data_IF_045312527864
#
_entry.id   IF_045312527864
#
_cell.length_a   1.000
_cell.length_b   1.000
_cell.length_c   1.000
_cell.angle_alpha   90.00
_cell.angle_beta   90.00
_cell.angle_gamma   90.00
#
_symmetry.space_group_name_H-M   'P 1'
#
loop_
_entity.id
_entity.type
_entity.pdbx_description
1 polymer ?
#
# COMPACT_ATOMS: atom_id res chain seq x y z
N UNK A 1 -30.17 3.86 26.73
CA UNK A 1 -29.15 3.82 27.54
C UNK A 1 -28.68 2.34 26.59
N UNK A 2 -27.41 2.74 25.48
CA UNK A 2 -26.77 3.69 25.17
C UNK A 2 -27.07 4.22 24.15
N UNK A 3 -26.62 5.11 23.69
CA UNK A 3 -24.99 6.03 23.79
C UNK A 3 -24.72 6.55 22.13
N UNK A 4 -25.52 7.67 21.85
CA UNK A 4 -25.12 8.55 20.58
C UNK A 4 -23.56 8.47 20.59
N UNK A 5 -22.84 7.75 20.06
CA UNK A 5 -21.54 7.47 19.45
C UNK A 5 -21.74 7.85 17.51
N UNK A 6 -22.50 8.73 17.64
CA UNK A 6 -22.36 9.13 16.11
C UNK A 6 -21.76 10.11 15.80
N UNK A 7 -21.69 11.43 16.77
CA UNK A 7 -21.17 12.09 17.06
C UNK A 7 -19.36 12.31 17.54
N UNK A 8 -18.69 12.42 16.19
CA UNK A 8 -16.99 12.79 15.73
C UNK A 8 -16.24 11.54 16.44
N UNK A 9 -16.22 10.13 14.91
CA UNK A 9 -15.21 10.02 15.12
C UNK A 9 -14.46 10.81 13.81
N UNK A 10 -14.63 12.02 13.76
CA UNK A 10 -13.47 12.63 12.95
C UNK A 10 -12.41 12.33 13.49
N UNK A 11 -12.00 11.40 12.35
CA UNK A 11 -10.40 11.11 12.21
C UNK A 11 -9.73 12.97 12.23
N UNK A 12 -9.34 13.88 13.55
CA UNK A 12 -8.36 14.66 13.41
C UNK A 12 -7.00 13.86 11.97
N UNK A 13 -7.22 13.92 10.78
CA UNK A 13 -6.54 13.73 9.67
C UNK A 13 -5.29 15.49 9.91
N UNK A 14 -4.72 14.59 10.88
CA UNK A 14 -4.00 15.85 11.60
C UNK A 14 -3.00 15.67 10.05
N UNK A 15 -2.46 16.98 9.69
CA UNK A 15 -1.92 17.08 8.70
C UNK A 15 -0.45 16.38 8.88
N UNK A 16 -0.05 15.83 9.56
CA UNK A 16 0.67 14.60 9.64
C UNK A 16 1.62 13.93 8.53
N UNK A 17 3.03 13.64 8.53
CA UNK A 17 3.05 12.67 7.51
C UNK A 17 4.44 12.01 8.27
N UNK A 18 4.29 10.45 8.45
CA UNK A 18 5.64 9.68 8.86
C UNK A 18 6.71 9.23 7.88
N UNK A 19 7.68 9.89 8.24
CA UNK A 19 8.90 9.22 7.53
C UNK A 19 9.85 8.39 8.67
N UNK A 20 9.93 6.95 8.02
CA UNK A 20 10.37 6.12 8.56
C UNK A 20 11.82 5.34 7.67
N UNK A 21 12.91 5.02 8.79
CA UNK A 21 13.87 4.58 7.68
C UNK A 21 13.61 2.59 7.90
N UNK A 22 14.23 2.01 6.83
CA UNK A 22 14.59 0.55 7.06
C UNK A 22 15.04 -0.19 8.38
N UNK A 23 15.99 0.89 9.20
CA UNK A 23 16.56 -0.58 10.36
C UNK A 23 15.23 0.41 11.47
N UNK A 24 14.48 1.52 11.43
CA UNK A 24 13.74 1.53 12.32
C UNK A 24 12.63 0.79 12.03
N UNK A 25 11.81 0.53 10.53
CA UNK A 25 11.05 0.20 9.90
C UNK A 25 11.29 -1.50 10.49
N UNK A 26 12.41 -1.79 10.62
CA UNK A 26 12.53 -3.35 10.98
C UNK A 26 12.24 -3.71 12.62
N UNK A 27 12.32 -2.90 13.60
CA UNK A 27 11.40 -2.73 14.68
C UNK A 27 10.03 -2.59 15.29
N UNK A 28 10.05 -1.12 14.00
CA UNK A 28 8.50 -0.91 13.82
C UNK A 28 7.29 -2.46 13.66
N UNK A 29 8.58 -3.61 12.52
CA UNK A 29 7.29 -4.23 11.93
C UNK A 29 7.41 -5.58 13.35
N UNK A 30 8.22 -5.80 14.29
CA UNK A 30 8.12 -6.80 15.00
C UNK A 30 6.84 -6.75 15.73
N UNK A 31 6.12 -8.02 16.04
CA UNK A 31 4.88 -8.04 16.41
C UNK A 31 4.20 -7.76 17.70
N UNK A 32 5.28 -7.18 18.06
CA UNK A 32 4.83 -6.28 19.95
C UNK A 32 4.24 -4.91 19.38
N UNK A 33 4.68 -4.34 17.95
CA UNK A 33 4.61 -3.03 17.68
C UNK A 33 4.33 -2.91 16.55
N UNK A 34 3.98 -4.00 15.79
CA UNK A 34 3.29 -3.96 14.14
C UNK A 34 1.88 -3.47 14.33
N UNK A 35 1.32 -3.57 15.06
CA UNK A 35 -0.30 -2.91 15.63
C UNK A 35 -0.15 -1.18 15.89
N UNK A 36 0.48 -1.08 16.75
CA UNK A 36 1.18 0.46 16.98
C UNK A 36 1.80 1.60 15.88
N UNK A 37 2.84 0.57 14.82
CA UNK A 37 2.86 1.66 13.56
C UNK A 37 2.00 1.65 12.69
N UNK A 38 1.08 0.48 12.84
CA UNK A 38 0.02 0.82 11.67
C UNK A 38 -1.21 1.74 12.02
N UNK A 39 -1.85 1.76 13.20
CA UNK A 39 -2.48 2.52 13.65
C UNK A 39 -1.84 3.82 13.70
N UNK A 40 -0.62 4.49 14.25
CA UNK A 40 0.31 5.24 14.02
C UNK A 40 0.17 6.10 12.55
N UNK A 41 0.65 4.90 11.85
CA UNK A 41 0.45 5.43 9.94
C UNK A 41 -0.80 5.54 9.79
N UNK A 42 -1.85 5.04 9.78
CA UNK A 42 -3.42 5.40 9.39
C UNK A 42 -3.93 6.75 10.11
N UNK A 43 -3.09 7.19 11.23
CA UNK A 43 -3.72 8.47 11.30
C UNK A 43 -2.82 9.64 11.05
N UNK A 44 -1.57 9.51 10.12
CA UNK A 44 -1.23 10.16 9.51
C UNK A 44 -1.52 10.31 7.61
N UNK A 45 -1.68 11.51 7.12
CA UNK A 45 -1.89 11.71 5.36
C UNK A 45 -1.44 10.74 4.87
N UNK A 46 -0.01 10.92 4.97
CA UNK A 46 1.45 10.25 3.89
C UNK A 46 2.13 9.35 4.97
N UNK A 47 2.43 8.42 4.34
CA UNK A 47 3.83 7.71 5.31
C UNK A 47 5.03 7.19 4.26
N UNK A 48 5.87 7.52 4.15
CA UNK A 48 7.66 7.24 3.57
C UNK A 48 8.28 6.73 4.09
N UNK A 49 8.54 5.44 3.78
CA UNK A 49 9.26 4.16 4.23
C UNK A 49 10.63 4.40 3.02
N UNK A 50 11.95 5.31 4.13
CA UNK A 50 12.95 5.24 2.96
C UNK A 50 14.50 3.88 3.53
N UNK A 51 15.10 4.20 2.39
CA UNK A 51 15.97 2.98 2.74
C UNK A 51 15.47 1.57 3.23
N UNK A 52 14.96 0.62 2.61
CA UNK A 52 14.17 -0.38 2.71
C UNK A 52 14.57 -1.38 1.83
N UNK A 53 14.57 -2.34 2.50
CA UNK A 53 14.51 -4.16 1.37
C UNK A 53 13.77 -3.88 0.73
N UNK A 54 13.46 -5.12 -0.10
CA UNK A 54 12.30 -5.85 -0.77
C UNK A 54 11.39 -6.48 0.10
N UNK A 55 11.83 -7.26 0.47
CA UNK A 55 11.26 -8.06 1.84
C UNK A 55 10.73 -6.44 2.92
N UNK A 56 11.13 -5.97 3.22
CA UNK A 56 10.35 -4.88 4.22
C UNK A 56 9.40 -4.22 3.31
N UNK A 57 9.51 -4.19 2.01
CA UNK A 57 8.30 -3.36 1.23
C UNK A 57 7.36 -4.32 1.16
N UNK A 58 7.58 -5.74 1.11
CA UNK A 58 6.40 -6.76 1.43
C UNK A 58 5.56 -7.05 2.79
N UNK A 59 6.85 -6.92 3.62
CA UNK A 59 5.75 -6.61 5.05
C UNK A 59 5.42 -5.98 5.85
N UNK A 60 5.34 -4.45 4.80
CA UNK A 60 4.55 -3.41 5.20
C UNK A 60 3.06 -3.55 4.18
N UNK A 61 3.29 -4.12 3.40
CA UNK A 61 1.93 -4.01 2.46
C UNK A 61 0.83 -5.16 3.27
N UNK A 62 1.70 -6.72 3.39
CA UNK A 62 0.90 -7.66 4.19
C UNK A 62 0.05 -7.51 5.39
N UNK A 63 1.28 -6.15 6.40
CA UNK A 63 0.63 -5.75 7.67
C UNK A 63 -0.47 -5.46 7.44
N UNK A 64 -0.38 -4.30 6.13
CA UNK A 64 -1.91 -3.92 5.99
C UNK A 64 -2.89 -4.35 5.30
N UNK A 65 -2.77 -5.07 4.66
CA UNK A 65 -3.57 -6.41 3.93
C UNK A 65 -4.07 -7.57 5.16
N UNK A 66 -3.34 -7.44 6.29
CA UNK A 66 -4.02 -8.60 7.42
C UNK A 66 -5.00 -7.75 8.05
N UNK A 67 -4.71 -6.70 8.78
CA UNK A 67 -5.57 -5.89 9.79
C UNK A 67 -6.74 -4.97 9.10
N UNK A 68 -6.43 -4.10 8.00
CA UNK A 68 -7.17 -3.38 7.62
C UNK A 68 -8.08 -3.80 6.28
N UNK A 69 -9.55 -4.18 6.23
CA UNK A 69 -10.03 -4.57 5.45
C UNK A 69 -10.44 -3.80 4.45
N UNK A 70 -9.26 -3.56 3.46
CA UNK A 70 -8.94 -2.65 2.24
C UNK A 70 -8.43 -3.22 1.40
N UNK A 71 -8.58 -2.91 -0.20
CA UNK A 71 -7.93 -3.98 -1.33
C UNK A 71 -6.45 -3.10 -1.17
N UNK A 72 -5.32 -3.62 -1.27
CA UNK A 72 -4.03 -3.16 -1.23
C UNK A 72 -3.63 -3.33 -2.76
N UNK A 73 -2.99 -1.84 -3.36
CA UNK A 73 -2.27 -2.05 -4.84
C UNK A 73 -0.60 -1.69 -4.56
N UNK A 74 -0.10 -2.59 -4.96
CA UNK A 74 1.07 -2.22 -5.78
C UNK A 74 2.16 -1.94 -6.72
N UNK A 75 2.83 -1.23 -7.31
CA UNK A 75 3.21 -0.20 -8.03
C UNK A 75 4.60 -0.75 -7.89
N UNK A 76 5.72 -1.26 -8.83
CA UNK A 76 6.96 -1.34 -9.03
C UNK A 76 7.20 -1.39 -10.45
N UNK A 77 8.81 -1.64 -10.62
CA UNK A 77 9.10 -1.23 -11.92
C UNK A 77 10.62 -2.21 -12.03
N UNK A 78 11.37 -2.60 -10.61
CA UNK A 78 12.68 -3.31 -10.66
C UNK A 78 11.72 -4.71 -10.08
N UNK A 79 13.18 -5.38 -10.08
CA UNK A 79 12.86 -6.79 -9.64
C UNK A 79 12.94 -6.61 -7.97
N UNK A 80 13.19 -5.35 -6.97
CA UNK A 80 12.90 -5.10 -5.63
C UNK A 80 11.99 -4.96 -5.28
N UNK A 81 10.84 -4.74 -6.45
CA UNK A 81 9.32 -4.73 -6.34
C UNK A 81 8.33 -6.06 -6.44
N UNK A 82 9.23 -6.76 -6.77
CA UNK A 82 8.34 -8.17 -7.29
C UNK A 82 7.99 -8.74 -6.34
N UNK A 83 8.32 -8.71 -4.86
CA UNK A 83 7.49 -9.31 -3.50
C UNK A 83 6.60 -8.32 -3.15
N UNK A 84 6.88 -7.17 -2.90
CA UNK A 84 5.56 -6.32 -2.76
C UNK A 84 4.49 -6.53 -3.65
N UNK A 85 4.72 -6.37 -5.32
CA UNK A 85 3.60 -6.63 -5.93
C UNK A 85 2.85 -7.54 -5.84
N UNK A 86 3.57 -9.11 -5.67
CA UNK A 86 2.72 -10.35 -5.22
C UNK A 86 2.23 -10.36 -4.14
N UNK A 87 2.61 -9.76 -3.14
CA UNK A 87 1.88 -9.69 -1.62
C UNK A 87 0.99 -8.51 -1.69
N UNK A 88 0.54 -7.41 -2.43
CA UNK A 88 -0.57 -7.13 -2.74
C UNK A 88 -1.87 -7.30 -3.27
N UNK A 89 -3.07 -7.25 -3.23
CA UNK A 89 -4.31 -7.72 -3.66
C UNK A 89 -4.33 -7.14 -5.40
N UNK A 90 -3.56 -6.20 -5.57
CA UNK A 90 -3.59 -5.65 -7.11
C UNK A 90 -2.05 -5.81 -7.39
N UNK A 91 -1.04 -6.16 -7.80
CA UNK A 91 -0.06 -6.09 -8.63
C UNK A 91 0.30 -5.19 -9.66
N UNK A 92 0.72 -4.12 -9.84
CA UNK A 92 0.98 -3.60 -10.79
C UNK A 92 2.63 -3.25 -11.57
N UNK A 93 3.04 -3.68 -12.46
CA UNK A 93 4.84 -3.54 -13.00
C UNK A 93 4.55 -2.49 -14.23
N UNK A 94 5.43 -1.23 -14.03
CA UNK A 94 5.89 -0.20 -14.97
C UNK A 94 6.98 -0.86 -15.73
N UNK A 95 6.80 -0.32 -17.10
CA UNK A 95 8.07 -1.03 -17.74
C UNK A 95 9.09 0.28 -17.77
N UNK A 96 9.86 0.04 -17.27
CA UNK A 96 11.05 0.53 -16.91
C UNK A 96 12.24 -0.08 -17.50
N UNK A 97 13.39 0.99 -17.72
CA UNK A 97 14.55 0.44 -18.13
C UNK A 97 15.50 -1.00 -16.84
N UNK A 98 15.36 -0.80 -15.65
CA UNK A 98 15.53 -1.81 -14.53
C UNK A 98 15.46 -3.24 -14.96
N UNK A 99 14.55 -3.92 -15.97
CA UNK A 99 14.24 -4.69 -16.58
C UNK A 99 12.76 -5.26 -16.38
N UNK A 100 12.17 -6.41 -16.74
CA UNK A 100 10.99 -6.45 -16.84
C UNK A 100 10.31 -7.71 -15.97
N UNK A 101 11.14 -7.64 -14.52
CA UNK A 101 10.98 -8.46 -13.99
C UNK A 101 9.23 -7.71 -13.25
N UNK A 102 9.40 -6.44 -12.59
CA UNK A 102 7.73 -6.03 -11.92
C UNK A 102 7.05 -6.10 -12.87
N UNK A 103 6.77 -6.11 -14.24
CA UNK A 103 6.12 -6.59 -15.62
C UNK A 103 5.88 -7.99 -15.42
N UNK A 104 6.18 -9.27 -15.66
CA UNK A 104 6.20 -10.43 -15.33
C UNK A 104 5.77 -10.95 -14.56
N UNK A 105 5.58 -10.16 -13.26
CA UNK A 105 4.93 -10.48 -11.98
C UNK A 105 3.63 -9.69 -11.56
N UNK A 106 3.57 -8.89 -12.59
CA UNK A 106 2.14 -7.78 -12.29
C UNK A 106 0.78 -8.53 -12.32
N UNK A 107 -0.41 -8.31 -11.98
CA UNK A 107 -1.36 -8.75 -12.29
C UNK A 107 -1.73 -7.05 -13.95
N UNK A 108 -1.38 -6.00 -13.78
CA UNK A 108 -1.30 -5.08 -14.85
C UNK A 108 -0.13 -4.66 -15.53
N UNK A 109 0.26 -4.40 -16.60
CA UNK A 109 1.42 -3.34 -16.42
C UNK A 109 1.35 -2.10 -17.50
N UNK A 110 1.80 -1.58 -17.34
CA UNK A 110 1.64 -0.24 -18.58
C UNK A 110 3.09 0.72 -18.55
N UNK A 111 3.74 2.04 -19.47
CA UNK A 111 4.91 2.07 -19.56
C UNK A 111 5.06 3.13 -18.72
N UNK A 112 4.23 3.83 -18.19
CA UNK A 112 4.18 4.74 -17.34
C UNK A 112 3.27 5.17 -16.06
N UNK A 113 3.23 5.86 -14.95
CA UNK A 113 2.78 6.15 -13.96
C UNK A 113 1.15 6.75 -13.95
N UNK A 114 1.35 7.84 -14.87
CA UNK A 114 0.17 8.87 -15.16
C UNK A 114 -1.39 7.88 -15.45
N UNK A 115 -0.97 5.93 -16.18
CA UNK A 115 -1.86 5.12 -16.56
C UNK A 115 -2.30 4.87 -15.22
N UNK A 116 -2.08 4.54 -14.39
CA UNK A 116 -2.92 4.03 -13.28
C UNK A 116 -4.04 5.06 -12.61
N UNK A 117 -3.85 6.21 -13.11
CA UNK A 117 -5.46 7.34 -12.86
C UNK A 117 -6.71 6.42 -13.56
N UNK A 118 -6.28 6.31 -14.67
CA UNK A 118 -7.15 5.35 -15.72
C UNK A 118 -7.35 4.65 -15.66
N UNK A 119 -6.72 3.47 -15.07
CA UNK A 119 -6.90 1.89 -14.62
C UNK A 119 -8.14 2.10 -13.66
N UNK A 120 -7.37 2.91 -12.33
CA UNK A 120 -8.60 2.54 -11.68
C UNK A 120 -10.16 3.55 -11.75
N UNK A 121 -9.49 4.72 -12.09
CA UNK A 121 -10.91 5.41 -11.84
C UNK A 121 -11.98 4.92 -13.23
N UNK A 122 -11.57 5.08 -14.50
CA UNK A 122 -12.48 4.13 -15.35
C UNK A 122 -12.68 2.74 -15.56
N UNK A 123 -11.55 2.00 -15.25
CA UNK A 123 -11.86 0.28 -15.79
C UNK A 123 -12.02 -0.21 -14.44
N UNK A 124 -11.44 0.50 -13.51
CA UNK A 124 -11.51 -0.25 -12.14
C UNK A 124 -13.10 -0.20 -11.32
N UNK A 125 -13.25 1.58 -11.41
CA UNK A 125 -14.71 1.44 -11.24
C UNK A 125 -15.72 0.42 -12.56
N UNK A 126 -15.71 0.46 -13.28
CA UNK A 126 -16.38 -0.11 -14.52
C UNK A 126 -16.87 -1.30 -14.21
N UNK A 127 -15.57 -2.23 -13.96
CA UNK A 127 -15.27 -3.42 -13.67
C UNK A 127 -16.05 -3.81 -12.45
N UNK A 128 -15.77 -3.02 -11.36
CA UNK A 128 -16.76 -3.31 -9.57
C UNK A 128 -18.12 -3.21 -9.96
N UNK A 129 -18.77 -2.39 -10.65
CA UNK A 129 -19.94 -2.35 -10.89
C UNK A 129 -20.87 -3.19 -11.93
N UNK A 130 -19.76 -3.79 -12.69
CA UNK A 130 -20.06 -5.08 -13.66
C UNK A 130 -19.86 -6.69 -13.00
N UNK A 131 -19.13 -6.55 -12.59
CA UNK A 131 -18.50 -8.07 -12.36
C UNK A 131 -18.54 -8.31 -10.41
N UNK A 132 -19.35 -7.29 -9.87
CA UNK A 132 -20.03 -7.36 -8.59
C UNK A 132 -21.65 -7.35 -8.46
#
# INVERSE_FOLDING_TARGET
MYGDDSVFEEAIIAEYALVINGHSLAHALEPQLEVLFLDLACLCKSVICCRVTPMQKAQVVELVKRHKRAVTLAVGDGANDVSMIKTSHIGVGISGQEGMQAVLASDFSFAQFRYLQRLLLVHGRWSYFHCV
#
